data_IF_891261180423
#
_entry.id   IF_891261180423
#
_cell.length_a   1.000
_cell.length_b   1.000
_cell.length_c   1.000
_cell.angle_alpha   90.00
_cell.angle_beta   90.00
_cell.angle_gamma   90.00
#
_symmetry.space_group_name_H-M   'P 1'
#
loop_
_entity.id
_entity.type
_entity.pdbx_description
1 polymer ?
#
# COMPACT_ATOMS: atom_id res chain seq x y z
N UNK A 1 1.75 3.05 -18.30
CA UNK A 1 0.72 3.29 -17.30
C UNK A 1 0.94 3.52 -15.66
N UNK A 2 0.47 3.89 -15.05
CA UNK A 2 1.52 4.62 -14.03
C UNK A 2 -0.24 4.11 -12.95
N UNK A 3 0.52 3.37 -12.21
CA UNK A 3 -0.16 3.02 -10.74
C UNK A 3 -0.13 3.82 -9.59
N UNK A 4 -1.07 4.29 -9.19
CA UNK A 4 -1.87 5.42 -8.51
C UNK A 4 -1.92 4.32 -7.07
N UNK A 5 -1.45 4.74 -5.79
CA UNK A 5 -1.98 3.83 -4.63
C UNK A 5 -2.50 5.03 -3.33
N UNK A 6 -3.62 4.89 -2.78
CA UNK A 6 -4.14 6.14 -1.79
C UNK A 6 -4.87 5.02 -0.84
N UNK A 7 -5.11 5.14 0.20
CA UNK A 7 -5.87 4.66 1.29
C UNK A 7 -6.82 4.26 1.17
N UNK A 8 -8.04 5.64 1.04
CA UNK A 8 -9.51 5.29 0.88
C UNK A 8 -10.16 5.41 -0.91
N UNK A 9 -11.24 4.85 -0.95
CA UNK A 9 -11.78 4.87 -2.13
C UNK A 9 -12.28 6.07 -2.80
N UNK A 10 -12.11 6.90 -1.74
CA UNK A 10 -12.84 8.29 -2.09
C UNK A 10 -11.97 9.12 -2.48
N UNK A 11 -10.80 9.04 -1.94
CA UNK A 11 -9.20 9.94 -2.41
C UNK A 11 -9.30 9.15 -4.23
N UNK A 12 -9.13 8.09 -3.92
CA UNK A 12 -8.94 7.32 -5.46
C UNK A 12 -9.92 8.06 -6.56
N UNK A 13 -11.13 8.04 -6.16
CA UNK A 13 -12.43 8.75 -7.34
C UNK A 13 -11.76 10.28 -7.34
N UNK A 14 -11.36 10.50 -6.57
CA UNK A 14 -10.73 12.50 -6.46
C UNK A 14 -9.72 12.98 -7.24
N UNK A 15 -8.58 12.11 -7.08
CA UNK A 15 -7.67 11.90 -8.22
C UNK A 15 -7.78 11.26 -9.19
N UNK A 16 -8.51 10.35 -9.76
CA UNK A 16 -8.57 9.90 -10.98
C UNK A 16 -9.01 11.25 -11.78
N UNK A 17 -9.80 12.11 -11.53
CA UNK A 17 -10.46 13.15 -12.11
C UNK A 17 -9.49 14.29 -12.45
N UNK A 18 -8.91 14.17 -11.35
CA UNK A 18 -7.20 15.39 -11.95
C UNK A 18 -6.21 14.43 -12.95
N UNK A 19 -5.40 13.45 -12.84
CA UNK A 19 -4.90 12.53 -13.39
C UNK A 19 -4.73 11.93 -15.12
N UNK A 20 -6.18 11.84 -15.34
CA UNK A 20 -6.44 11.54 -16.75
C UNK A 20 -6.28 10.44 -17.20
N UNK A 21 -5.75 10.14 -18.28
CA UNK A 21 -5.22 9.09 -19.16
C UNK A 21 -3.93 8.85 -18.81
N UNK A 22 -3.46 7.70 -18.54
CA UNK A 22 -2.10 6.97 -18.47
C UNK A 22 -1.93 6.60 -17.05
N UNK A 23 -2.77 7.02 -15.75
CA UNK A 23 -3.08 6.75 -14.57
C UNK A 23 -3.94 5.83 -14.38
N UNK A 24 -3.81 4.55 -13.40
CA UNK A 24 -4.71 4.03 -12.65
C UNK A 24 -4.64 3.95 -11.54
N UNK A 25 -5.71 4.48 -11.08
CA UNK A 25 -5.56 4.90 -9.63
C UNK A 25 -6.20 3.73 -8.38
N UNK A 26 -5.69 3.31 -7.24
CA UNK A 26 -6.37 2.57 -6.64
C UNK A 26 -6.53 2.80 -5.40
N UNK A 27 -7.42 2.16 -4.69
CA UNK A 27 -7.39 2.37 -3.03
C UNK A 27 -6.65 1.41 -2.37
N UNK A 28 -5.90 1.29 -1.63
CA UNK A 28 -5.44 0.26 -0.66
C UNK A 28 -6.52 -0.67 0.54
N UNK A 29 -7.89 0.45 0.95
CA UNK A 29 -8.67 0.57 1.74
C UNK A 29 -8.45 0.25 2.95
N UNK A 30 -7.25 1.24 3.17
CA UNK A 30 -6.12 1.08 4.45
C UNK A 30 -5.20 0.51 4.62
N UNK A 31 -5.23 -0.18 5.64
CA UNK A 31 -4.60 -0.90 5.76
C UNK A 31 -4.09 -2.48 5.43
N UNK A 32 -3.36 -3.19 4.91
CA UNK A 32 -3.10 -4.45 3.83
C UNK A 32 -2.45 -5.25 5.09
N UNK A 33 -2.01 -4.92 6.05
CA UNK A 33 -1.09 -5.76 6.97
C UNK A 33 -1.21 -5.86 8.68
N UNK A 34 -1.55 -6.19 8.75
CA UNK A 34 -1.72 -6.41 10.78
C UNK A 34 -0.99 -7.89 11.82
N UNK A 35 -0.67 -7.08 12.74
CA UNK A 35 -0.24 -8.37 13.93
C UNK A 35 -1.17 -9.44 14.14
N UNK A 36 -1.10 -10.75 13.97
CA UNK A 36 -2.01 -11.73 14.35
C UNK A 36 -3.12 -11.42 15.13
N UNK A 37 -4.52 -11.80 15.11
CA UNK A 37 -5.60 -11.64 16.70
C UNK A 37 -5.25 -12.52 17.26
N UNK A 38 -4.67 -13.42 16.60
CA UNK A 38 -4.80 -14.35 17.65
C UNK A 38 -3.55 -14.96 18.80
N UNK A 39 -2.25 -14.18 18.42
CA UNK A 39 -0.71 -14.45 19.24
C UNK A 39 -0.20 -12.93 19.10
N UNK A 40 0.29 -12.87 20.28
CA UNK A 40 1.27 -11.68 20.45
C UNK A 40 1.97 -10.96 19.11
N UNK A 41 2.30 -11.63 18.48
CA UNK A 41 2.81 -11.00 16.98
C UNK A 41 4.50 -10.05 16.97
N UNK A 42 4.41 -9.96 18.06
CA UNK A 42 6.04 -9.59 18.49
C UNK A 42 6.97 -10.09 18.90
N UNK A 43 8.05 -10.63 18.63
CA UNK A 43 9.56 -11.17 19.54
C UNK A 43 10.32 -10.41 20.12
N UNK A 44 9.67 -10.14 21.85
CA UNK A 44 10.32 -9.95 22.41
C UNK A 44 12.12 -9.84 22.58
N UNK A 45 12.62 -10.88 22.45
CA UNK A 45 13.52 -11.45 22.59
C UNK A 45 14.22 -11.23 20.91
N UNK A 46 13.60 -10.62 20.20
CA UNK A 46 14.25 -10.26 19.08
C UNK A 46 14.24 -8.50 18.47
N UNK A 47 14.44 -8.11 19.40
CA UNK A 47 14.62 -6.67 18.95
C UNK A 47 12.72 -5.70 19.10
N UNK A 48 11.75 -6.55 19.40
CA UNK A 48 10.59 -6.11 19.88
C UNK A 48 10.24 -6.30 17.78
N UNK A 49 10.58 -7.48 17.25
CA UNK A 49 10.24 -7.16 16.04
C UNK A 49 9.31 -7.97 15.52
N UNK A 50 8.14 -7.12 14.53
CA UNK A 50 6.96 -7.61 14.11
C UNK A 50 6.38 -8.05 13.50
N UNK A 51 6.02 -9.57 13.52
CA UNK A 51 5.29 -10.79 12.76
C UNK A 51 4.12 -10.35 11.90
N UNK A 52 3.94 -8.92 10.61
CA UNK A 52 2.82 -8.74 10.26
C UNK A 52 2.03 -9.91 9.24
N UNK A 53 0.88 -10.24 9.30
CA UNK A 53 0.35 -10.85 8.89
C UNK A 53 -0.61 -9.83 7.49
N UNK A 54 -0.98 -10.91 6.40
CA UNK A 54 -2.27 -10.52 5.55
C UNK A 54 -3.78 -10.81 6.07
N UNK A 55 -4.28 -10.13 6.87
CA UNK A 55 -5.41 -10.32 6.99
C UNK A 55 -6.64 -11.21 6.17
N UNK A 56 -7.15 -12.17 6.27
CA UNK A 56 -7.99 -12.85 5.49
C UNK A 56 -9.06 -11.57 4.48
N UNK A 57 -9.43 -11.01 5.48
CA UNK A 57 -10.87 -10.03 4.78
C UNK A 57 -9.85 -8.83 3.65
N UNK A 58 -8.25 -9.15 3.56
CA UNK A 58 -7.77 -7.93 2.73
C UNK A 58 -6.86 -8.91 1.58
N UNK A 59 -6.81 -9.92 1.17
CA UNK A 59 -6.29 -11.10 0.94
C UNK A 59 -6.30 -10.88 -0.62
N UNK A 60 -7.70 -10.48 -1.04
CA UNK A 60 -8.38 -10.25 -2.64
C UNK A 60 -7.83 -9.04 -2.70
N UNK A 61 -7.95 -8.01 -1.62
CA UNK A 61 -7.36 -6.57 -2.07
C UNK A 61 -5.36 -6.82 -2.62
N UNK A 62 -4.79 -7.46 -1.62
CA UNK A 62 -3.87 -7.19 -1.56
C UNK A 62 -3.00 -8.11 -3.25
N UNK A 63 -4.00 -9.18 -3.17
CA UNK A 63 -3.69 -9.96 -4.81
C UNK A 63 -3.82 -8.62 -5.69
N UNK A 64 -4.97 -8.39 -5.73
CA UNK A 64 -5.12 -7.50 -6.73
C UNK A 64 -4.17 -6.21 -7.36
N UNK A 65 -3.74 -5.48 -6.00
CA UNK A 65 -2.76 -4.42 -5.95
C UNK A 65 -1.72 -4.93 -6.97
N UNK A 66 -1.22 -6.47 -6.32
CA UNK A 66 0.22 -6.91 -6.41
C UNK A 66 -0.22 -6.89 -8.17
N UNK A 67 -0.52 -7.39 -8.76
CA UNK A 67 -1.49 -7.79 -10.37
C UNK A 67 -1.36 -6.96 -10.82
N UNK A 68 -1.80 -5.43 -10.31
CA UNK A 68 -2.20 -4.58 -11.29
C UNK A 68 -0.38 -3.92 -11.13
N UNK A 69 0.30 -3.64 -9.61
CA UNK A 69 1.55 -3.27 -9.52
C UNK A 69 2.64 -3.82 -10.72
N UNK A 70 2.11 -5.06 -10.81
CA UNK A 70 3.48 -6.11 -11.59
C UNK A 70 3.36 -5.26 -13.29
N UNK A 71 2.14 -4.82 -13.83
CA UNK A 71 1.71 -4.36 -14.76
C UNK A 71 2.16 -2.56 -14.97
N UNK A 72 1.80 -2.10 -13.89
CA UNK A 72 2.74 -0.73 -13.98
C UNK A 72 4.01 -0.57 -14.39
N UNK A 73 4.26 0.58 -15.25
CA UNK A 73 6.03 1.05 -15.37
C UNK A 73 6.10 1.58 -14.34
N UNK A 74 5.31 2.43 -13.09
CA UNK A 74 5.77 3.07 -12.09
C UNK A 74 4.72 3.12 -11.00
N UNK A 75 4.89 2.59 -9.83
CA UNK A 75 3.98 2.81 -8.67
C UNK A 75 4.09 3.93 -7.97
N UNK A 76 3.67 4.39 -7.69
CA UNK A 76 3.20 5.85 -6.84
C UNK A 76 2.32 5.79 -5.71
N UNK A 77 2.65 5.68 -4.04
CA UNK A 77 2.38 5.88 -3.15
C UNK A 77 1.91 7.16 -2.71
N UNK A 78 0.36 7.48 -2.70
CA UNK A 78 0.31 8.89 -2.37
C UNK A 78 -1.15 9.10 -0.94
N UNK A 79 -0.30 8.13 0.01
CA UNK A 79 -0.77 7.99 1.30
C UNK A 79 -0.69 9.54 2.04
N UNK A 80 -1.86 9.36 3.22
CA UNK A 80 -1.13 10.72 3.76
C UNK A 80 -0.17 11.04 4.17
N UNK A 81 0.00 12.53 5.11
CA UNK A 81 1.50 13.10 5.24
C UNK A 81 1.00 12.98 6.45
N UNK A 82 1.49 11.35 7.02
CA UNK A 82 1.41 11.38 8.28
C UNK A 82 1.57 10.16 8.97
N UNK A 83 2.12 9.75 10.31
CA UNK A 83 2.77 8.30 10.80
C UNK A 83 1.85 6.96 10.23
N UNK A 84 0.54 7.20 10.33
CA UNK A 84 -0.12 6.03 9.36
C UNK A 84 -0.17 6.07 8.12
N UNK A 85 -0.16 7.10 7.41
CA UNK A 85 -0.22 7.25 5.73
C UNK A 85 0.93 6.76 5.50
N UNK A 86 1.99 6.96 6.52
CA UNK A 86 3.72 6.05 6.26
C UNK A 86 3.83 5.02 6.51
N UNK A 87 3.28 4.41 7.39
CA UNK A 87 3.29 3.19 7.99
C UNK A 87 2.17 2.28 6.84
N UNK A 88 1.04 2.44 6.35
CA UNK A 88 0.09 1.68 4.86
C UNK A 88 1.38 1.83 3.75
N UNK A 89 1.72 3.09 3.82
CA UNK A 89 2.77 3.26 2.37
C UNK A 89 3.58 1.77 2.94
N UNK A 90 4.68 1.87 3.68
CA UNK A 90 5.53 1.08 3.76
C UNK A 90 4.87 -0.74 3.44
N UNK A 91 3.78 -0.67 4.34
CA UNK A 91 3.23 -1.66 4.47
C UNK A 91 2.63 -2.66 2.96
N UNK A 92 2.50 -1.43 1.80
CA UNK A 92 1.97 -1.49 0.58
C UNK A 92 3.17 -2.35 0.07
N UNK A 93 4.53 -1.82 0.21
CA UNK A 93 5.63 -1.85 -0.68
C UNK A 93 6.32 -3.44 -0.30
N UNK A 94 5.76 -3.74 0.66
CA UNK A 94 6.27 -5.09 1.01
C UNK A 94 5.09 -6.04 1.06
N UNK A 95 3.87 -5.56 0.21
CA UNK A 95 3.39 -6.47 -0.32
C UNK A 95 3.59 -6.77 -1.75
N UNK A 96 3.72 -5.51 -2.03
CA UNK A 96 4.43 -5.27 -3.49
C UNK A 96 5.36 -6.22 -3.77
N UNK A 97 6.42 -7.12 -3.27
CA UNK A 97 7.80 -7.59 -2.79
C UNK A 97 9.00 -6.51 -3.50
N UNK A 98 9.68 -7.23 -3.34
CA UNK A 98 11.05 -6.53 -4.50
C UNK A 98 10.98 -5.92 -5.22
N UNK A 99 10.44 -4.48 -5.10
CA UNK A 99 10.78 -3.69 -6.51
C UNK A 99 11.85 -2.58 -6.48
N UNK A 100 12.03 -2.62 -8.06
CA UNK A 100 13.22 -1.65 -8.03
C UNK A 100 12.88 -0.31 -7.80
N UNK A 101 13.52 0.68 -6.66
CA UNK A 101 13.14 1.35 -5.94
C UNK A 101 13.11 2.62 -7.01
N UNK A 102 13.30 2.26 -8.58
CA UNK A 102 13.27 3.32 -9.24
C UNK A 102 11.80 3.34 -9.49
N UNK A 103 11.45 2.36 -9.89
CA UNK A 103 10.05 1.93 -10.04
C UNK A 103 8.71 2.30 -8.86
N UNK A 104 9.47 3.01 -7.83
CA UNK A 104 8.33 3.28 -6.61
C UNK A 104 8.49 4.87 -6.08
N UNK A 105 7.43 5.46 -6.54
CA UNK A 105 7.47 7.13 -5.67
C UNK A 105 6.59 6.89 -4.80
N UNK A 106 7.17 7.86 -3.55
CA UNK A 106 6.05 8.21 -2.45
C UNK A 106 5.69 9.80 -2.47
N UNK A 107 4.91 10.41 -2.72
CA UNK A 107 3.93 11.93 -2.92
C UNK A 107 3.56 12.11 -1.31
N UNK A 108 3.72 13.05 -1.27
CA UNK A 108 2.45 13.71 -0.06
C UNK A 108 2.34 14.98 -0.86
N UNK A 109 0.90 15.56 -0.04
CA UNK A 109 -0.02 16.75 -0.63
C UNK A 109 -0.81 17.30 0.56
N UNK A 110 -0.97 18.17 0.94
CA UNK A 110 -2.41 18.80 1.74
C UNK A 110 -3.41 19.62 1.16
#
# INVERSE_FOLDING_TARGET
MKLVIVESPTKAKTISKFLGKGFSVESSYGHLRDLPKSRLGIDVEKDFEPHYIVPKKVQSRATALKKTASKAKEVIIATDEDREGEAIAWHITKILGAKDPEQLRRIVFH
#
